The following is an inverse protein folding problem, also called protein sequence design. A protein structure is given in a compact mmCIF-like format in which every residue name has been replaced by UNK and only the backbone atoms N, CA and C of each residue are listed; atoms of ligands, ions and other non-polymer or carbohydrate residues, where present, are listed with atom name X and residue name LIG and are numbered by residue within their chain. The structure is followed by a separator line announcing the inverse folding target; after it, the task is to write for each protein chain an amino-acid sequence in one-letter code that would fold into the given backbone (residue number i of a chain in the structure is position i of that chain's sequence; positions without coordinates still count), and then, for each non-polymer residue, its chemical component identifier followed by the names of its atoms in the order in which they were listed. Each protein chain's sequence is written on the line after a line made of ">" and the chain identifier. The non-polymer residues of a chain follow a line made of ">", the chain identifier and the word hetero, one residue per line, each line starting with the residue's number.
data_IF_379368232387
#
_entry.id   IF_379368232387
#
_cell.length_a   1.000
_cell.length_b   1.000
_cell.length_c   1.000
_cell.angle_alpha   90.00
_cell.angle_beta   90.00
_cell.angle_gamma   90.00
#
_symmetry.space_group_name_H-M   'P 1'
#
loop_
_entity.id
_entity.type
_entity.pdbx_description
1 polymer ?
#
# COMPACT_ATOMS: atom_id res chain seq x y z
N UNK A 1 16.49 12.35 -8.64
CA UNK A 1 15.47 11.55 -8.24
C UNK A 1 16.07 10.80 -8.91
N UNK A 2 16.40 9.03 -8.94
CA UNK A 2 15.94 7.94 -10.14
C UNK A 2 14.70 7.58 -10.10
N UNK A 3 14.56 7.03 -11.42
CA UNK A 3 13.34 7.22 -12.05
C UNK A 3 12.02 6.24 -11.16
N UNK A 4 13.28 5.00 -10.08
CA UNK A 4 12.83 3.59 -9.53
C UNK A 4 11.92 4.54 -8.17
N UNK A 5 11.98 5.43 -7.49
CA UNK A 5 12.04 6.51 -6.42
C UNK A 5 10.30 7.11 -6.67
N UNK A 6 10.65 7.72 -8.17
CA UNK A 6 9.33 8.30 -8.90
C UNK A 6 8.54 7.45 -8.73
N UNK A 7 8.56 6.32 -9.83
CA UNK A 7 7.85 5.55 -9.80
C UNK A 7 7.13 4.86 -8.93
N UNK A 8 7.94 4.30 -8.08
CA UNK A 8 7.32 3.78 -6.96
C UNK A 8 5.92 5.38 -6.05
N UNK A 9 6.62 6.38 -5.42
CA UNK A 9 6.13 7.32 -5.31
C UNK A 9 4.30 7.12 -5.98
N UNK A 10 4.60 7.55 -7.34
CA UNK A 10 3.27 7.68 -8.14
C UNK A 10 2.54 6.46 -7.96
N UNK A 11 3.05 5.43 -7.94
CA UNK A 11 2.05 4.02 -7.37
C UNK A 11 1.78 3.87 -6.04
N UNK A 12 2.55 4.73 -5.19
CA UNK A 12 1.57 4.73 -3.38
C UNK A 12 0.56 5.48 -3.93
N UNK A 13 0.94 6.98 -4.47
CA UNK A 13 -0.37 7.60 -5.13
C UNK A 13 -1.71 7.02 -5.07
N UNK A 14 -1.54 6.41 -6.29
CA UNK A 14 -2.50 5.52 -6.91
C UNK A 14 -3.03 4.56 -5.71
N UNK A 15 -2.17 3.60 -5.67
CA UNK A 15 -2.27 2.09 -4.06
C UNK A 15 -3.09 3.50 -3.10
N UNK A 16 -3.08 3.97 -2.68
CA UNK A 16 -3.26 4.57 -1.09
C UNK A 16 -4.81 5.42 -1.65
N UNK A 17 -5.35 5.59 -3.00
CA UNK A 17 -6.10 6.40 -3.39
C UNK A 17 -7.62 5.12 -3.56
N UNK A 18 -6.56 3.83 -4.26
CA UNK A 18 -7.58 2.75 -3.96
C UNK A 18 -7.84 2.13 -2.07
N UNK A 19 -7.04 2.05 -1.38
CA UNK A 19 -7.11 1.67 0.37
C UNK A 19 -8.30 2.59 0.54
N UNK A 20 -8.42 4.31 0.11
CA UNK A 20 -9.56 4.84 0.68
C UNK A 20 -10.61 4.51 -0.17
N UNK A 21 -10.91 4.33 -1.18
CA UNK A 21 -12.65 3.85 -1.79
C UNK A 21 -12.59 2.25 -1.41
N UNK A 22 -11.89 1.37 -1.07
CA UNK A 22 -11.56 0.27 0.11
C UNK A 22 -12.12 0.74 1.31
N UNK A 23 -12.14 1.55 1.70
CA UNK A 23 -12.48 2.28 3.53
C UNK A 23 -14.01 2.66 2.70
N UNK A 24 -14.34 3.10 2.31
CA UNK A 24 -15.89 3.50 2.16
C UNK A 24 -16.36 2.24 1.82
N UNK A 25 -16.47 1.15 1.08
CA UNK A 25 -17.39 0.57 1.20
C UNK A 25 -17.20 -0.58 2.13
N UNK A 26 -15.93 -0.49 3.22
CA UNK A 26 -15.92 -1.17 4.33
C UNK A 26 -16.98 -0.66 5.09
N UNK A 27 -16.69 0.79 5.26
CA UNK A 27 -18.08 1.19 5.87
C UNK A 27 -18.98 1.28 5.20
N UNK A 28 -19.64 1.35 4.71
CA UNK A 28 -21.12 0.70 4.00
C UNK A 28 -21.50 -0.43 3.85
N UNK A 29 -20.46 -1.56 4.35
CA UNK A 29 -20.69 -3.06 4.97
C UNK A 29 -20.92 -3.22 6.65
N UNK A 30 -20.47 -1.95 7.40
CA UNK A 30 -20.90 -2.21 8.90
C UNK A 30 -19.86 -2.45 9.24
N UNK A 31 -18.75 -2.70 8.72
CA UNK A 31 -17.26 -2.59 9.07
C UNK A 31 -16.14 -1.51 9.09
N UNK A 32 -15.07 -1.80 10.51
CA UNK A 32 -14.59 -0.67 10.67
C UNK A 32 -13.20 -0.64 9.86
N UNK A 33 -13.58 0.59 8.47
CA UNK A 33 -12.67 0.69 7.88
C UNK A 33 -11.20 1.60 8.20
N UNK A 34 -10.82 1.91 9.46
CA UNK A 34 -10.03 2.47 9.71
C UNK A 34 -8.73 1.87 9.81
N UNK A 35 -8.14 1.23 9.60
CA UNK A 35 -7.00 0.41 9.19
C UNK A 35 -6.67 0.78 7.90
N UNK A 36 -7.56 1.00 6.88
CA UNK A 36 -7.59 1.04 5.39
C UNK A 36 -7.41 2.55 5.36
N UNK A 37 -8.01 3.14 5.82
CA UNK A 37 -8.14 4.90 5.86
C UNK A 37 -6.52 5.57 6.44
N UNK A 38 -6.13 4.53 7.32
CA UNK A 38 -4.61 4.70 7.87
C UNK A 38 -3.39 4.09 7.00
N UNK A 39 -4.00 2.95 6.04
CA UNK A 39 -2.88 3.11 4.99
C UNK A 39 -2.94 3.80 4.05
N UNK A 40 -4.41 4.25 3.82
CA UNK A 40 -4.21 5.27 2.41
C UNK A 40 -3.79 6.22 2.84
N UNK A 41 -3.75 6.91 4.07
CA UNK A 41 -3.55 8.33 4.48
C UNK A 41 -1.48 8.38 4.70
N UNK A 42 -1.04 7.13 5.06
CA UNK A 42 0.44 6.56 4.87
C UNK A 42 0.68 6.87 3.46
N UNK A 43 0.26 5.97 3.04
CA UNK A 43 0.78 6.13 1.24
C UNK A 43 0.71 7.24 0.92
N UNK A 44 -0.48 8.18 0.91
CA UNK A 44 -0.02 9.43 0.28
C UNK A 44 0.47 10.34 0.78
N UNK A 45 0.56 10.43 2.54
CA UNK A 45 1.14 11.32 2.54
C UNK A 45 3.23 10.87 2.11
N UNK A 46 3.67 9.26 2.39
CA UNK A 46 4.76 9.06 1.94
C UNK A 46 5.09 9.14 0.63
N UNK A 47 3.97 9.73 -0.19
CA UNK A 47 4.25 9.64 -1.57
C UNK A 47 4.59 11.25 -2.06
N UNK A 48 3.56 12.13 -1.37
CA UNK A 48 3.56 13.47 -1.73
C UNK A 48 4.95 13.89 -1.18
N UNK A 49 5.24 13.44 -0.01
CA UNK A 49 6.86 14.28 0.76
C UNK A 49 8.32 13.48 -0.15
N UNK A 50 7.98 12.41 -0.95
CA UNK A 50 8.80 11.94 -1.44
C UNK A 50 8.87 12.69 -2.64
N UNK A 51 7.29 12.85 -3.54
CA UNK A 51 7.63 13.37 -4.68
C UNK A 51 8.00 15.02 -4.40
N UNK A 52 7.91 15.77 -3.53
CA UNK A 52 8.85 16.81 -2.98
C UNK A 52 10.10 16.99 -2.36
N UNK A 53 10.46 15.80 -2.45
CA UNK A 53 11.97 15.40 -2.22
C UNK A 53 12.64 15.85 -0.57
N UNK A 54 11.20 15.65 0.27
CA UNK A 54 11.37 16.01 1.34
C UNK A 54 12.30 15.06 2.24
N UNK A 55 12.92 15.29 3.56
CA UNK A 55 14.05 14.31 4.12
C UNK A 55 13.04 13.32 4.54
N UNK A 56 13.58 11.86 4.68
CA UNK A 56 12.93 10.93 5.00
C UNK A 56 11.87 10.43 4.73
N UNK A 57 11.15 11.00 3.36
CA UNK A 57 9.82 10.79 2.34
C UNK A 57 10.37 9.25 2.28
N UNK A 58 11.58 8.99 1.35
CA UNK A 58 11.59 7.27 0.81
C UNK A 58 12.01 6.62 2.11
N UNK A 59 11.98 6.84 3.59
CA UNK A 59 12.16 5.96 4.46
C UNK A 59 10.53 5.68 4.69
N UNK A 60 9.95 6.52 4.97
CA UNK A 60 7.94 6.87 5.26
C UNK A 60 7.57 5.93 3.71
N UNK A 61 8.14 6.31 2.83
CA UNK A 61 7.66 5.40 1.82
C UNK A 61 7.82 3.63 1.70
N UNK A 62 8.86 3.36 2.13
CA UNK A 62 9.40 1.76 2.65
C UNK A 62 8.40 1.38 3.72
N UNK A 63 7.98 2.15 4.87
CA UNK A 63 7.10 1.96 5.55
C UNK A 63 5.94 1.57 5.55
N UNK A 64 4.87 2.47 4.66
CA UNK A 64 3.70 2.56 4.06
C UNK A 64 3.99 1.17 3.14
N UNK A 65 4.59 0.98 2.64
CA UNK A 65 4.79 -0.07 1.79
C UNK A 65 4.69 -1.54 2.28
N UNK A 66 5.53 -1.58 3.32
CA UNK A 66 5.92 -2.74 3.94
C UNK A 66 3.94 -2.77 5.00
N UNK A 67 3.71 -1.89 5.80
CA UNK A 67 2.26 -2.31 5.98
C UNK A 67 1.56 -2.68 5.01
N UNK A 68 1.26 -2.02 3.98
CA UNK A 68 0.34 -2.15 2.57
C UNK A 68 0.50 -3.59 2.63
N UNK A 69 1.24 -4.00 2.80
CA UNK A 69 1.68 -5.33 2.09
C UNK A 69 1.47 -6.57 2.90
N UNK A 70 1.62 -5.96 4.59
CA UNK A 70 1.49 -6.78 5.68
C UNK A 70 -0.32 -6.82 5.85
N UNK A 71 -0.84 -5.93 5.38
CA UNK A 71 -2.18 -6.04 5.37
C UNK A 71 -3.24 -6.77 4.41
N UNK A 72 -2.43 -6.30 3.32
CA UNK A 72 -3.35 -7.40 2.22
C UNK A 72 -2.77 -8.51 2.14
N UNK A 73 -1.50 -9.22 3.40
CA UNK A 73 -1.20 -10.66 3.34
C UNK A 73 -1.95 -11.38 4.40
N UNK A 74 -2.79 -10.67 5.53
CA UNK A 74 -3.83 -11.53 6.56
C UNK A 74 -4.92 -12.48 5.57
N UNK A 75 -5.59 -11.98 4.36
CA UNK A 75 -6.64 -13.01 3.69
C UNK A 75 -5.78 -14.41 3.30
N UNK A 76 -4.65 -14.52 3.36
CA UNK A 76 -3.91 -15.88 3.01
C UNK A 76 -3.24 -16.60 3.84
N UNK A 77 -3.17 -15.73 5.10
CA UNK A 77 -2.51 -16.15 6.10
C UNK A 77 -3.69 -16.45 7.18
N UNK A 78 -4.92 -15.79 7.59
CA UNK A 78 -5.98 -16.83 8.11
C UNK A 78 -6.81 -17.96 7.48
N UNK A 79 -7.05 -18.54 8.28
CA UNK A 79 -8.56 -19.71 7.79
C UNK A 79 -9.74 -19.13 7.61
N UNK A 80 -9.83 -19.35 6.04
CA UNK A 80 -11.35 -18.98 5.73
C UNK A 80 -12.06 -19.80 5.74
N UNK A 81 -13.37 -19.59 6.23
CA UNK A 81 -14.57 -20.58 6.39
C UNK A 81 -15.88 -20.43 5.60
N UNK A 82 -15.10 -19.75 4.38
CA UNK A 82 -15.75 -19.77 3.08
C UNK A 82 -15.61 -20.13 2.02
N UNK A 83 -15.93 -20.62 0.89
CA UNK A 83 -16.11 -21.30 -0.16
C UNK A 83 -15.21 -20.63 -1.35
N UNK A 84 -15.05 -18.92 -1.00
CA UNK A 84 -15.00 -17.63 -1.88
C UNK A 84 -12.90 -18.19 -1.79
N UNK A 85 -12.48 -19.09 -2.93
CA UNK A 85 -11.16 -19.97 -2.73
C UNK A 85 -10.22 -18.61 -2.90
N UNK A 86 -9.89 -17.54 -3.57
CA UNK A 86 -9.23 -16.81 -4.10
C UNK A 86 -9.71 -15.53 -4.06
N UNK A 87 -9.59 -14.45 -3.59
CA UNK A 87 -9.55 -12.84 -4.03
C UNK A 87 -8.30 -12.75 -4.93
N UNK A 88 -8.48 -13.12 -6.24
CA UNK A 88 -7.77 -12.58 -7.18
C UNK A 88 -7.19 -10.87 -7.48
N UNK A 89 -7.93 -10.14 -6.74
CA UNK A 89 -7.72 -8.64 -6.22
C UNK A 89 -7.09 -8.17 -5.32
N UNK A 90 -7.30 -9.02 -4.26
CA UNK A 90 -6.30 -8.47 -3.04
C UNK A 90 -5.32 -8.98 -3.38
N UNK A 91 -5.06 -10.47 -4.33
CA UNK A 91 -3.33 -11.05 -4.49
C UNK A 91 -2.35 -9.95 -5.35
N UNK A 92 -3.36 -9.34 -6.66
CA UNK A 92 -2.89 -8.64 -6.98
C UNK A 92 -2.71 -7.11 -6.22
N UNK A 93 -3.28 -6.69 -5.80
CA UNK A 93 -2.48 -5.24 -4.60
C UNK A 93 -1.62 -6.13 -3.89
N UNK A 94 -1.57 -6.87 -3.32
CA UNK A 94 -0.30 -7.24 -2.72
C UNK A 94 0.85 -7.32 -3.05
N UNK A 95 0.56 -8.32 -4.56
CA UNK A 95 1.98 -8.27 -5.46
C UNK A 95 2.52 -6.78 -5.60
N UNK A 96 1.20 -5.79 -5.88
CA UNK A 96 1.66 -4.25 -6.08
C UNK A 96 2.47 -3.78 -4.75
N UNK A 97 1.89 -4.10 -3.80
CA UNK A 97 2.45 -3.54 -2.33
C UNK A 97 4.06 -4.20 -2.54
N UNK A 98 4.26 -5.58 -2.88
CA UNK A 98 5.72 -5.71 -2.70
C UNK A 98 6.60 -5.40 -3.94
N UNK A 99 5.91 -5.29 -5.23
CA UNK A 99 6.58 -4.55 -6.08
C UNK A 99 7.03 -2.69 -5.58
N UNK A 100 6.44 -2.45 -5.47
CA UNK A 100 6.36 -0.97 -4.62
C UNK A 100 7.37 -0.82 -3.40
N UNK A 101 7.32 -2.05 -2.78
CA UNK A 101 8.44 -1.94 -1.58
C UNK A 101 9.82 -2.31 -1.97
N UNK A 102 9.74 -2.89 -3.14
CA UNK A 102 11.24 -3.56 -3.78
C UNK A 102 11.98 -2.23 -4.19
N UNK A 103 10.92 -1.77 -5.15
CA UNK A 103 11.63 -0.39 -5.92
C UNK A 103 12.27 0.30 -5.65
N UNK A 104 11.42 0.60 -4.05
CA UNK A 104 11.28 1.99 -2.67
C UNK A 104 13.31 1.35 -2.29
N UNK A 105 13.39 0.12 -1.79
CA UNK A 105 14.46 -0.74 -1.05
C UNK A 105 15.91 -0.67 -2.28
N UNK A 106 15.48 -1.12 -3.67
CA UNK A 106 16.55 -0.90 -4.53
C UNK A 106 16.91 0.54 -4.45
N UNK A 107 16.40 1.26 -4.74
CA UNK A 107 16.40 3.36 -5.17
C UNK A 107 17.65 3.28 -3.83
N UNK A 108 18.12 2.82 -2.62
CA UNK A 108 18.67 3.05 -1.25
C UNK A 108 19.94 2.16 -1.85
N UNK A 109 20.12 1.30 -2.21
CA UNK A 109 21.12 0.47 -2.23
C UNK A 109 22.70 1.01 -3.13
N UNK A 110 21.86 1.93 -3.99
CA UNK A 110 23.04 2.82 -5.12
C UNK A 110 23.33 4.29 -4.71
#
# INVERSE_FOLDING_TARGET
>A
MMWMGKASAWMALAVGALFGVNADFQFATGVPGWIYIATAIALIVASYRTLRKMSGGLRLLAGAWGFAGGLLALPFTVPQNSAQLFDAGALVLFLVAFAGLALTVLHKER
#
